data_IF_513568111835
#
_entry.id   IF_513568111835
#
_cell.length_a   1.000
_cell.length_b   1.000
_cell.length_c   1.000
_cell.angle_alpha   90.00
_cell.angle_beta   90.00
_cell.angle_gamma   90.00
#
_symmetry.space_group_name_H-M   'P 1'
#
loop_
_entity.id
_entity.type
_entity.pdbx_description
1 polymer ?
#
# COMPACT_ATOMS: atom_id res chain seq x y z
N UNK A 1 -12.38 -11.30 8.91
CA UNK A 1 -12.11 -10.67 7.45
C UNK A 1 -13.19 -9.34 6.71
N UNK A 2 -14.08 -9.34 7.64
CA UNK A 2 -15.45 -8.28 7.11
C UNK A 2 -14.75 -6.92 7.30
N UNK A 3 -13.83 -6.86 7.66
CA UNK A 3 -13.49 -5.35 8.64
C UNK A 3 -12.76 -4.38 7.42
N UNK A 4 -11.88 -5.31 6.85
CA UNK A 4 -10.55 -4.28 5.92
C UNK A 4 -11.37 -3.69 4.47
N UNK A 5 -12.98 -5.07 3.64
CA UNK A 5 -13.18 -4.77 2.56
C UNK A 5 -14.01 -3.63 2.83
N UNK A 6 -14.30 -3.38 3.96
CA UNK A 6 -15.72 -1.88 4.36
C UNK A 6 -14.67 -0.70 4.51
N UNK A 7 -13.70 -1.13 4.53
CA UNK A 7 -12.59 0.06 4.64
C UNK A 7 -11.77 0.96 3.33
N UNK A 8 -11.02 0.00 3.06
CA UNK A 8 -9.93 -0.19 1.93
C UNK A 8 -10.53 -0.42 0.22
N UNK A 9 -11.97 -1.49 0.56
CA UNK A 9 -12.43 -1.83 -1.04
C UNK A 9 -12.72 -3.06 -0.89
N UNK A 10 -13.72 -3.71 -1.38
CA UNK A 10 -13.55 -5.29 -1.67
C UNK A 10 -12.87 -5.91 -2.91
N UNK A 11 -12.23 -4.84 -3.36
CA UNK A 11 -11.77 -5.65 -4.83
C UNK A 11 -10.70 -6.05 -4.95
N UNK A 12 -9.72 -7.07 -5.18
CA UNK A 12 -8.71 -7.84 -5.17
C UNK A 12 -7.46 -7.43 -5.12
N UNK A 13 -7.47 -6.45 -6.14
CA UNK A 13 -6.06 -5.44 -5.45
C UNK A 13 -6.08 -5.20 -4.16
N UNK A 14 -6.93 -4.09 -3.74
CA UNK A 14 -7.07 -3.71 -3.15
C UNK A 14 -6.71 -4.56 -1.84
N UNK A 15 -7.17 -5.61 -1.65
CA UNK A 15 -7.23 -6.72 -0.50
C UNK A 15 -5.52 -6.64 -0.59
N UNK A 16 -5.12 -7.10 -1.44
CA UNK A 16 -3.66 -7.94 -1.84
C UNK A 16 -2.50 -6.90 -1.10
N UNK A 17 -2.79 -5.60 -1.53
CA UNK A 17 -1.67 -4.38 -1.81
C UNK A 17 -1.45 -4.49 0.18
N UNK A 18 -3.51 -4.12 0.69
CA UNK A 18 -3.27 -4.14 1.56
C UNK A 18 -2.65 -5.02 2.80
N UNK A 19 -2.62 -5.94 2.13
CA UNK A 19 -2.11 -7.50 2.66
C UNK A 19 -0.57 -7.35 2.89
N UNK A 20 -0.08 -6.66 1.70
CA UNK A 20 1.84 -6.08 1.51
C UNK A 20 1.79 -5.22 2.62
N UNK A 21 1.22 -3.94 2.69
CA UNK A 21 1.52 -3.07 3.39
C UNK A 21 1.53 -3.91 5.20
N UNK A 22 0.71 -4.36 5.37
CA UNK A 22 0.24 -5.23 6.63
C UNK A 22 1.60 -5.85 7.30
N UNK A 23 1.93 -6.64 6.03
CA UNK A 23 2.94 -7.49 6.64
C UNK A 23 4.36 -7.45 6.68
N UNK A 24 4.46 -5.95 5.33
CA UNK A 24 6.14 -5.62 5.27
C UNK A 24 6.38 -4.63 6.16
N UNK A 25 4.92 -3.72 6.50
CA UNK A 25 5.08 -2.65 6.98
C UNK A 25 5.06 -2.84 8.97
N UNK A 26 4.81 -4.33 9.20
CA UNK A 26 4.88 -4.94 10.45
C UNK A 26 3.92 -3.94 10.63
N UNK A 27 2.36 -3.53 10.80
CA UNK A 27 1.54 -3.49 10.94
C UNK A 27 0.05 -4.19 11.18
N UNK A 28 -0.83 -3.88 12.04
CA UNK A 28 -1.50 -4.88 12.52
C UNK A 28 -2.90 -3.61 11.73
N UNK A 29 -3.04 -4.25 10.95
CA UNK A 29 -4.57 -3.61 10.20
C UNK A 29 -5.98 -3.74 11.13
N UNK A 30 -6.14 -3.96 11.72
CA UNK A 30 -7.57 -4.50 12.63
C UNK A 30 -8.43 -2.98 12.92
N UNK A 31 -7.52 -2.02 13.25
CA UNK A 31 -8.04 -0.64 13.44
C UNK A 31 -7.36 0.16 12.36
N UNK A 32 -7.04 0.07 11.26
CA UNK A 32 -6.46 0.71 10.43
C UNK A 32 -7.14 1.05 9.33
N UNK A 33 -7.43 2.48 8.79
CA UNK A 33 -8.40 2.73 8.05
C UNK A 33 -7.24 3.22 6.83
N UNK A 34 -7.98 4.51 5.92
CA UNK A 34 -6.99 4.60 4.49
C UNK A 34 -6.55 6.08 5.03
N UNK A 35 -7.48 6.96 6.20
CA UNK A 35 -7.16 8.22 6.77
C UNK A 35 -5.84 8.06 7.56
N UNK A 36 -5.85 6.68 7.94
CA UNK A 36 -3.87 6.56 9.28
C UNK A 36 -3.05 6.79 8.82
N UNK A 37 -2.59 7.50 9.10
CA UNK A 37 -1.23 8.43 8.53
C UNK A 37 -0.08 6.94 8.49
N UNK A 38 0.84 6.96 7.80
CA UNK A 38 1.89 6.18 8.05
C UNK A 38 3.54 6.24 9.09
N UNK A 39 2.97 7.70 9.61
CA UNK A 39 3.56 7.99 10.89
C UNK A 39 3.15 6.92 12.22
N UNK A 40 1.85 7.12 12.22
CA UNK A 40 0.81 7.07 13.04
C UNK A 40 1.16 5.18 12.99
N UNK A 41 1.16 4.57 12.40
CA UNK A 41 1.82 3.42 12.08
C UNK A 41 3.19 2.84 12.32
N UNK A 42 4.02 3.90 12.45
CA UNK A 42 5.13 3.99 12.75
C UNK A 42 6.12 2.68 11.38
N UNK A 43 5.82 3.32 10.02
CA UNK A 43 6.44 2.85 8.95
C UNK A 43 7.33 3.73 8.81
N UNK A 44 8.80 3.38 8.64
CA UNK A 44 10.01 3.81 8.97
C UNK A 44 10.06 3.55 7.32
N UNK A 45 11.35 4.60 7.09
CA UNK A 45 11.62 4.68 5.33
C UNK A 45 12.49 3.11 4.82
N UNK A 46 13.05 2.64 5.77
CA UNK A 46 13.65 1.10 5.86
C UNK A 46 11.93 -0.06 5.75
N UNK A 47 11.15 -0.11 6.06
CA UNK A 47 9.81 -0.48 6.42
C UNK A 47 8.66 -0.18 4.74
N UNK A 48 8.69 1.22 4.40
CA UNK A 48 8.53 1.50 3.07
C UNK A 48 9.43 1.29 2.15
N UNK A 49 10.51 1.01 1.91
CA UNK A 49 10.78 0.21 0.68
C UNK A 49 11.33 -1.17 0.71
N UNK A 50 10.55 -1.63 1.97
CA UNK A 50 10.32 -3.06 1.48
C UNK A 50 8.83 -3.11 0.89
N UNK A 51 8.04 -2.72 1.78
CA UNK A 51 6.30 -2.37 1.02
C UNK A 51 6.77 -2.25 -0.24
N UNK A 52 7.52 -1.45 -1.12
CA UNK A 52 7.55 -1.07 -2.53
C UNK A 52 7.97 -2.10 -3.00
N UNK A 53 9.14 -2.76 -2.81
CA UNK A 53 9.92 -3.90 -3.36
C UNK A 53 8.57 -5.78 -3.41
N UNK A 54 8.40 -5.38 -2.40
CA UNK A 54 7.76 -6.44 -2.22
C UNK A 54 6.03 -6.51 -3.42
N UNK A 55 5.43 -4.88 -3.11
CA UNK A 55 4.89 -4.73 -4.19
C UNK A 55 5.41 -5.00 -5.91
N UNK A 56 6.63 -4.75 -6.09
CA UNK A 56 7.31 -4.51 -7.52
C UNK A 56 7.38 -6.01 -7.84
N UNK A 57 8.01 -7.12 -6.93
CA UNK A 57 7.95 -8.32 -6.86
C UNK A 57 6.49 -9.23 -7.27
N UNK A 58 5.26 -8.95 -6.30
CA UNK A 58 4.15 -9.43 -6.06
C UNK A 58 3.69 -9.14 -7.56
N UNK A 59 3.39 -7.69 -8.11
CA UNK A 59 2.88 -7.42 -9.20
C UNK A 59 3.64 -7.55 -10.46
N UNK A 60 4.74 -7.65 -10.18
CA UNK A 60 5.91 -7.55 -11.51
C UNK A 60 5.46 -6.12 -12.24
N UNK A 61 6.05 -4.97 -11.52
CA UNK A 61 5.63 -3.79 -12.28
C UNK A 61 6.81 -3.18 -11.19
N UNK A 62 7.65 -1.75 -11.92
CA UNK A 62 8.62 -0.67 -11.71
C UNK A 62 7.96 0.10 -10.10
N UNK A 63 8.16 0.32 -9.36
CA UNK A 63 7.83 1.79 -8.50
C UNK A 63 8.80 2.26 -7.89
N UNK A 64 9.26 3.21 -8.89
CA UNK A 64 10.50 3.85 -8.27
C UNK A 64 9.69 5.04 -7.45
N UNK A 65 10.26 5.33 -5.67
CA UNK A 65 10.66 6.49 -5.25
C UNK A 65 10.19 7.88 -5.91
N UNK A 66 9.27 8.25 -6.45
CA UNK A 66 9.48 9.43 -6.79
C UNK A 66 8.64 10.53 -5.86
N UNK A 67 7.95 11.60 -6.81
CA UNK A 67 7.13 12.60 -5.65
C UNK A 67 6.04 12.37 -5.30
N UNK A 68 4.92 11.42 -6.14
CA UNK A 68 3.75 10.68 -5.89
C UNK A 68 4.20 10.46 -4.46
N UNK A 69 4.96 9.39 -4.22
CA UNK A 69 5.10 8.25 -2.76
C UNK A 69 5.70 9.28 -2.05
N UNK A 70 7.30 10.31 -1.83
CA UNK A 70 7.25 11.18 -1.42
C UNK A 70 5.94 11.73 -0.32
N UNK A 71 5.01 12.19 -1.07
CA UNK A 71 4.00 12.92 -0.62
C UNK A 71 2.92 12.51 0.16
N UNK A 72 3.04 11.12 -0.05
CA UNK A 72 1.95 10.18 0.60
C UNK A 72 2.05 10.28 1.97
N UNK A 73 0.81 10.51 3.02
CA UNK A 73 1.02 10.86 4.25
C UNK A 73 0.22 9.44 4.92
N UNK A 74 -1.06 8.94 4.68
CA UNK A 74 -1.95 8.01 4.98
C UNK A 74 -1.82 6.89 4.01
N UNK A 75 -2.27 5.69 4.49
CA UNK A 75 -2.56 4.19 3.90
C UNK A 75 -3.25 4.50 2.25
N UNK A 76 -4.23 5.11 2.64
CA UNK A 76 -5.48 5.32 1.54
C UNK A 76 -4.60 5.97 0.01
N UNK A 77 -3.78 6.85 0.40
CA UNK A 77 -3.07 7.36 -0.35
C UNK A 77 -1.73 6.76 -1.10
N UNK A 78 -1.32 5.73 -0.45
CA UNK A 78 -0.05 4.93 -0.71
C UNK A 78 -0.75 3.53 -1.25
N UNK A 79 -2.41 3.23 -0.56
CA UNK A 79 -2.53 2.52 -1.89
C UNK A 79 -3.20 2.95 -3.31
N UNK A 80 -3.78 4.14 -3.08
CA UNK A 80 -3.57 4.71 -4.16
C UNK A 80 -3.11 4.91 -5.39
N UNK A 81 -2.01 5.15 -5.10
CA UNK A 81 -0.29 5.33 -6.08
C UNK A 81 -0.51 4.24 -6.38
N UNK A 82 -0.24 3.06 -5.71
CA UNK A 82 0.23 1.81 -6.38
C UNK A 82 -0.56 0.93 -7.23
N UNK A 83 -1.44 1.34 -6.42
CA UNK A 83 -2.80 0.74 -7.65
C UNK A 83 -2.68 1.13 -9.03
N UNK A 84 -2.41 2.34 -9.02
CA UNK A 84 -2.21 3.43 -10.35
C UNK A 84 -1.61 3.15 -11.37
N UNK A 85 -0.13 2.62 -10.62
CA UNK A 85 1.06 2.40 -10.85
C UNK A 85 1.00 0.77 -11.60
N UNK A 86 0.05 0.10 -10.25
CA UNK A 86 -0.06 -1.65 -10.91
C UNK A 86 -1.06 -1.47 -12.27
N UNK A 87 -2.03 -0.71 -12.38
CA UNK A 87 -3.16 -0.61 -13.26
C UNK A 87 -2.28 0.15 -14.53
N UNK A 88 -1.55 1.23 -14.33
CA UNK A 88 -0.82 1.61 -15.47
C UNK A 88 -0.22 0.56 -16.63
N UNK A 89 0.54 -0.38 -15.81
CA UNK A 89 1.71 -1.33 -16.11
C UNK A 89 0.90 -2.14 -16.59
N UNK A 90 -0.04 -2.69 -16.70
CA UNK A 90 -0.98 -3.82 -16.95
C UNK A 90 -1.75 -3.60 -18.24
N UNK A 91 -1.45 -2.13 -18.68
CA UNK A 91 -2.50 -1.62 -20.10
C UNK A 91 -1.26 -1.29 -20.99
N UNK A 92 -0.08 -1.31 -20.85
CA UNK A 92 0.84 -0.80 -21.44
C UNK A 92 1.49 -2.52 -22.07
#
# INVERSE_FOLDING_TARGET
MSDIATRFGEDELTLQLVEVIAKEGMVDLTDVGPETTLESLNIASVDYMMILAAVEEKFSVYVPMDESLAQVKDVGGLLAVLKERILAEKQA
#
